data_IF_977719589509
#
_entry.id   IF_977719589509
#
_cell.length_a   1.000
_cell.length_b   1.000
_cell.length_c   1.000
_cell.angle_alpha   90.00
_cell.angle_beta   90.00
_cell.angle_gamma   90.00
#
_symmetry.space_group_name_H-M   'P 1'
#
loop_
_entity.id
_entity.type
_entity.pdbx_description
1 polymer ?
#
# COMPACT_ATOMS: atom_id res chain seq x y z
N UNK A 1 -12.75 -10.75 -16.73
CA UNK A 1 -12.30 -9.84 -15.24
C UNK A 1 -10.79 -9.43 -15.28
N UNK A 2 -10.67 -8.38 -15.10
CA UNK A 2 -9.45 -7.95 -14.75
C UNK A 2 -9.31 -8.62 -13.87
N UNK A 3 -7.56 -9.15 -13.35
CA UNK A 3 -7.25 -9.18 -12.24
C UNK A 3 -6.97 -7.86 -11.49
N UNK A 4 -7.63 -6.98 -11.11
CA UNK A 4 -7.14 -5.70 -10.36
C UNK A 4 -6.58 -6.06 -9.27
N UNK A 5 -6.17 -7.03 -8.23
CA UNK A 5 -5.34 -7.23 -7.42
C UNK A 5 -4.08 -6.44 -7.38
N UNK A 6 -3.52 -6.14 -8.53
CA UNK A 6 -2.38 -5.52 -8.50
C UNK A 6 -2.29 -3.86 -8.32
N UNK A 7 -3.89 -3.83 -8.60
CA UNK A 7 -4.07 -1.96 -8.60
C UNK A 7 -4.76 -1.54 -7.39
N UNK A 8 -5.54 -2.62 -6.43
CA UNK A 8 -5.47 -2.20 -4.97
C UNK A 8 -4.54 -2.26 -4.02
N UNK A 9 -3.74 -3.54 -4.45
CA UNK A 9 -2.23 -3.81 -3.59
C UNK A 9 -1.74 -2.27 -3.78
N UNK A 10 -1.42 -1.94 -4.96
CA UNK A 10 -0.35 -0.84 -5.75
C UNK A 10 -1.15 0.76 -4.93
N UNK A 11 -2.95 0.76 -4.97
CA UNK A 11 -2.89 2.25 -4.22
C UNK A 11 -2.87 1.91 -2.62
N UNK A 12 -2.64 0.74 -2.24
CA UNK A 12 -2.64 0.48 -0.66
C UNK A 12 -1.17 0.91 -0.59
N UNK A 13 -0.79 0.58 -1.27
CA UNK A 13 0.70 0.82 -1.12
C UNK A 13 1.44 2.59 -1.15
N UNK A 14 0.90 2.81 -2.39
CA UNK A 14 1.13 4.31 -2.25
C UNK A 14 0.46 5.29 -1.19
N UNK A 15 -0.65 4.88 -0.82
CA UNK A 15 -1.31 5.69 -0.01
C UNK A 15 -0.36 5.36 1.74
N UNK A 16 -0.11 3.99 1.87
CA UNK A 16 0.42 3.51 2.97
C UNK A 16 1.98 4.24 3.01
N UNK A 17 2.66 4.58 1.78
CA UNK A 17 4.11 5.14 1.65
C UNK A 17 3.66 6.60 2.37
N UNK A 18 2.89 7.18 1.30
CA UNK A 18 2.30 8.28 1.63
C UNK A 18 1.96 9.05 3.07
N UNK A 19 1.55 8.31 3.84
CA UNK A 19 1.47 7.86 4.84
C UNK A 19 2.55 8.18 5.52
N UNK A 20 3.36 7.33 5.48
CA UNK A 20 4.78 6.79 5.83
C UNK A 20 5.47 7.69 5.72
N UNK A 21 5.21 8.41 5.14
CA UNK A 21 6.44 9.70 4.33
C UNK A 21 6.53 10.94 5.60
N UNK A 22 5.55 11.25 6.40
CA UNK A 22 5.76 11.99 7.17
C UNK A 22 6.54 11.53 8.48
N UNK A 23 7.03 9.89 8.57
CA UNK A 23 8.07 9.83 9.70
C UNK A 23 9.08 9.27 8.96
N UNK A 24 9.60 10.12 7.84
CA UNK A 24 10.96 9.45 7.02
C UNK A 24 10.76 8.80 6.21
N UNK A 25 12.45 8.30 6.12
CA UNK A 25 12.43 7.07 4.83
C UNK A 25 12.14 5.78 5.41
N UNK A 26 11.91 5.64 6.60
CA UNK A 26 11.84 3.86 7.31
C UNK A 26 9.79 4.22 7.22
N UNK A 27 9.70 5.41 7.73
CA UNK A 27 7.62 5.43 7.32
C UNK A 27 7.30 5.57 6.36
N UNK A 28 8.21 5.52 5.25
CA UNK A 28 7.66 5.26 3.89
C UNK A 28 7.37 3.93 3.75
N UNK A 29 9.10 3.18 4.22
CA UNK A 29 9.07 1.49 3.89
C UNK A 29 7.63 0.53 4.39
N UNK A 30 7.67 0.73 5.72
CA UNK A 30 6.58 0.35 6.77
C UNK A 30 5.49 0.85 6.08
N UNK A 31 4.96 2.15 5.35
CA UNK A 31 3.70 2.41 4.95
C UNK A 31 3.38 1.65 3.75
N UNK A 32 4.14 1.38 2.61
CA UNK A 32 4.08 0.71 1.71
C UNK A 32 4.10 -0.59 1.75
N UNK A 33 4.60 -1.14 2.58
CA UNK A 33 3.98 -2.32 2.97
C UNK A 33 3.10 -2.84 3.48
N UNK A 34 3.03 -1.92 4.49
CA UNK A 34 1.50 -2.28 5.48
C UNK A 34 0.59 -2.16 4.48
N UNK A 35 0.41 -1.20 3.77
CA UNK A 35 -0.48 -0.43 2.79
C UNK A 35 -0.59 -1.25 1.78
N UNK A 36 0.00 -1.76 1.04
CA UNK A 36 -0.03 -3.00 -0.24
C UNK A 36 -0.59 -4.06 0.61
N UNK A 37 0.03 -4.66 1.52
CA UNK A 37 -0.68 -5.93 2.34
C UNK A 37 -2.05 -6.03 2.35
N UNK A 38 -2.54 -4.90 3.07
CA UNK A 38 -4.03 -4.34 3.57
C UNK A 38 -4.48 -4.18 2.50
N UNK A 39 -3.82 -3.80 0.78
CA UNK A 39 -4.58 -3.33 -0.11
C UNK A 39 -4.96 -4.73 -1.39
N UNK A 40 -4.26 -5.54 -0.73
CA UNK A 40 -4.22 -7.32 -1.39
C UNK A 40 -5.16 -7.68 -0.44
N UNK A 41 -5.54 -7.75 0.60
CA UNK A 41 -6.12 -8.69 1.28
C UNK A 41 -7.94 -7.59 1.26
N UNK A 42 -8.09 -6.92 1.38
CA UNK A 42 -9.27 -6.21 1.16
C UNK A 42 -10.07 -5.79 -0.34
N UNK A 43 -9.03 -6.56 -1.25
CA UNK A 43 -9.69 -6.75 -2.71
C UNK A 43 -10.16 -8.37 -2.68
N UNK A 44 -10.18 -9.33 -2.13
CA UNK A 44 -10.47 -10.31 -1.90
C UNK A 44 -11.85 -10.01 -1.39
#
# INVERSE_FOLDING_TARGET
MSNNFSDSAMKGATTGALIGARFGPQGIVIGAAIGGIVGFILDD
#
